data_IF_173898634514
#
_entry.id   IF_173898634514
#
_cell.length_a   1.000
_cell.length_b   1.000
_cell.length_c   1.000
_cell.angle_alpha   90.00
_cell.angle_beta   90.00
_cell.angle_gamma   90.00
#
_symmetry.space_group_name_H-M   'P 1'
#
loop_
_entity.id
_entity.type
_entity.pdbx_description
1 polymer ?
#
# COMPACT_ATOMS: atom_id res chain seq x y z
N UNK A 1 10.99 73.50 21.29
CA UNK A 1 10.91 72.31 21.87
C UNK A 1 9.38 72.11 21.86
N UNK A 2 8.92 71.97 20.53
CA UNK A 2 7.43 71.76 20.06
C UNK A 2 7.98 70.71 18.90
N UNK A 3 7.10 69.87 18.89
CA UNK A 3 7.39 68.25 17.65
C UNK A 3 8.33 67.42 17.59
N UNK A 4 8.68 67.07 19.13
CA UNK A 4 9.06 65.70 19.90
C UNK A 4 8.33 64.50 19.13
N UNK A 5 6.90 64.75 19.77
CA UNK A 5 5.62 64.16 19.67
C UNK A 5 5.15 63.61 18.37
N UNK A 6 5.27 64.79 17.66
CA UNK A 6 4.93 64.53 16.28
C UNK A 6 5.44 63.79 15.64
N UNK A 7 6.93 63.41 15.92
CA UNK A 7 8.26 62.21 15.23
C UNK A 7 7.22 60.72 15.77
N UNK A 8 7.12 61.02 16.81
CA UNK A 8 6.83 59.83 17.74
C UNK A 8 5.19 58.83 17.45
N UNK A 9 4.46 59.80 16.59
CA UNK A 9 3.33 59.59 16.03
C UNK A 9 3.59 59.28 15.12
N UNK A 10 4.58 59.49 13.92
CA UNK A 10 4.63 58.85 12.58
C UNK A 10 5.42 57.97 12.86
N UNK A 11 6.19 57.66 13.83
CA UNK A 11 7.01 56.18 13.73
C UNK A 11 5.95 55.66 14.47
N UNK A 12 4.87 54.86 15.48
CA UNK A 12 3.93 54.29 15.21
C UNK A 12 3.15 54.02 14.55
N UNK A 13 2.44 55.27 13.38
CA UNK A 13 2.03 54.58 12.25
C UNK A 13 2.72 53.59 11.47
N UNK A 14 3.69 53.98 11.17
CA UNK A 14 4.55 53.28 10.61
C UNK A 14 5.06 51.48 10.64
N UNK A 15 5.05 51.43 11.64
CA UNK A 15 5.08 49.84 12.29
C UNK A 15 4.07 49.30 12.63
N UNK A 16 2.80 50.00 12.83
CA UNK A 16 1.10 49.69 12.79
C UNK A 16 0.53 49.16 11.25
N UNK A 17 1.20 49.53 10.05
CA UNK A 17 0.78 49.37 8.76
C UNK A 17 1.42 48.15 8.46
N UNK A 18 2.47 47.91 8.81
CA UNK A 18 3.03 46.64 8.44
C UNK A 18 2.79 45.11 9.29
N UNK A 19 2.39 45.16 10.40
CA UNK A 19 1.99 43.63 10.75
C UNK A 19 0.21 43.26 10.78
N UNK A 20 -0.56 43.86 9.91
CA UNK A 20 -1.82 43.82 9.26
C UNK A 20 -1.24 43.15 7.78
N UNK A 21 -0.39 43.27 7.23
CA UNK A 21 -0.26 42.59 6.29
C UNK A 21 0.36 41.83 6.33
N UNK A 22 1.56 41.19 6.93
CA UNK A 22 2.60 39.80 7.31
C UNK A 22 1.06 38.74 7.62
N UNK A 23 -0.19 39.78 8.74
CA UNK A 23 -1.26 38.41 9.43
C UNK A 23 -2.26 38.26 7.78
N UNK A 24 -2.47 38.59 6.87
CA UNK A 24 -2.89 38.68 5.54
C UNK A 24 -2.36 37.69 4.64
N UNK A 25 -1.04 37.68 4.60
CA UNK A 25 0.09 36.84 3.33
C UNK A 25 0.00 35.33 4.71
N UNK A 26 0.03 35.66 5.99
CA UNK A 26 0.08 34.00 6.40
C UNK A 26 -1.17 33.08 7.07
N UNK A 27 -2.46 34.38 6.41
CA UNK A 27 -3.74 33.32 6.50
C UNK A 27 -3.73 32.98 4.86
N UNK A 28 -3.12 33.52 3.41
CA UNK A 28 -3.23 33.10 2.39
C UNK A 28 -2.38 31.75 1.93
N UNK A 29 -1.29 31.13 2.91
CA UNK A 29 -0.45 30.15 2.94
C UNK A 29 -0.80 29.11 3.84
N UNK A 30 -2.11 29.18 4.85
CA UNK A 30 -2.49 28.17 5.03
C UNK A 30 -3.24 27.48 4.48
N UNK A 31 -2.49 26.04 3.71
CA UNK A 31 -2.84 25.12 3.01
C UNK A 31 -4.65 25.02 2.40
N UNK A 32 -4.21 25.63 1.05
CA UNK A 32 -5.85 25.87 0.65
C UNK A 32 -5.02 24.40 -0.45
N UNK A 33 -4.67 23.10 -0.27
CA UNK A 33 -4.51 22.03 -1.57
C UNK A 33 -6.08 22.03 -1.08
N UNK A 34 -6.58 21.96 -2.50
CA UNK A 34 -7.89 21.06 -2.47
C UNK A 34 -8.01 20.25 -2.29
N UNK A 35 -8.76 19.78 -1.51
CA UNK A 35 -9.34 18.70 -1.03
C UNK A 35 -9.50 17.50 -2.04
N UNK A 36 -8.55 17.18 -2.83
CA UNK A 36 -8.91 16.59 -4.13
C UNK A 36 -9.52 15.31 -3.65
N UNK A 37 -11.10 15.04 -3.86
CA UNK A 37 -11.43 13.52 -3.89
C UNK A 37 -11.37 12.42 -4.40
N UNK A 38 -10.74 11.53 -3.52
CA UNK A 38 -10.64 9.50 -4.34
C UNK A 38 -11.02 9.78 -5.82
N UNK A 39 -12.11 9.73 -6.01
CA UNK A 39 -12.86 9.70 -7.13
C UNK A 39 -12.58 10.54 -8.38
N UNK A 40 -12.14 11.81 -7.75
CA UNK A 40 -11.30 12.87 -8.72
C UNK A 40 -10.06 11.99 -9.13
N UNK A 41 -9.32 11.55 -8.49
CA UNK A 41 -7.93 12.00 -8.29
C UNK A 41 -7.85 9.60 -9.21
N UNK A 42 -9.14 9.08 -9.02
CA UNK A 42 -8.98 7.68 -9.83
C UNK A 42 -9.67 7.95 -11.45
N UNK A 43 -9.98 9.47 -11.45
CA UNK A 43 -10.68 9.78 -12.87
C UNK A 43 -9.68 9.84 -13.38
N UNK A 44 -8.64 11.23 -12.98
CA UNK A 44 -7.65 11.18 -13.42
C UNK A 44 -6.42 10.49 -13.97
N UNK A 45 -6.89 9.48 -12.79
CA UNK A 45 -5.98 8.13 -13.36
C UNK A 45 -6.00 7.71 -14.45
N UNK A 46 -7.08 7.37 -14.65
CA UNK A 46 -7.96 7.00 -15.86
C UNK A 46 -7.73 7.27 -17.15
N UNK A 47 -7.71 9.08 -16.99
CA UNK A 47 -7.83 9.98 -18.01
C UNK A 47 -5.91 10.20 -18.83
N UNK A 48 -5.38 10.26 -17.74
CA UNK A 48 -3.98 9.94 -17.77
C UNK A 48 -3.36 8.89 -18.99
N UNK A 49 -3.93 7.83 -18.17
CA UNK A 49 -3.54 6.45 -18.98
C UNK A 49 -4.35 6.44 -20.53
N UNK A 50 -5.28 7.19 -20.85
CA UNK A 50 -6.40 7.40 -21.90
C UNK A 50 -4.93 8.48 -23.23
N UNK A 51 -4.14 8.95 -22.51
CA UNK A 51 -3.88 9.88 -23.41
C UNK A 51 -2.24 9.45 -23.09
N UNK A 52 -2.01 7.96 -23.41
CA UNK A 52 -0.75 7.32 -22.98
C UNK A 52 0.64 7.36 -22.10
N UNK A 53 0.07 8.61 -21.08
CA UNK A 53 0.50 8.91 -20.07
C UNK A 53 0.53 8.05 -18.58
N UNK A 54 0.95 7.03 -18.99
CA UNK A 54 0.98 6.02 -18.14
C UNK A 54 1.92 5.96 -16.84
N UNK A 55 2.98 6.35 -16.52
CA UNK A 55 3.62 6.94 -15.45
C UNK A 55 2.74 7.74 -14.75
N UNK A 56 2.72 8.95 -14.91
CA UNK A 56 1.26 9.67 -14.16
C UNK A 56 0.22 8.76 -13.91
N UNK A 57 -0.39 8.02 -14.73
CA UNK A 57 -1.70 7.07 -13.87
C UNK A 57 -1.08 6.23 -13.03
N UNK A 58 0.16 5.47 -12.97
CA UNK A 58 0.63 4.88 -12.04
C UNK A 58 1.11 5.52 -10.57
N UNK A 59 0.97 6.47 -10.95
CA UNK A 59 1.61 7.63 -9.91
C UNK A 59 0.55 8.24 -9.27
N UNK A 60 -0.94 8.33 -9.92
CA UNK A 60 -2.10 8.47 -9.57
C UNK A 60 -3.20 7.14 -8.59
N UNK A 61 -2.74 6.41 -9.36
CA UNK A 61 -2.90 4.88 -8.52
C UNK A 61 -2.56 4.53 -7.33
N UNK A 62 -0.80 4.88 -7.32
CA UNK A 62 -0.32 4.54 -6.07
C UNK A 62 -0.67 5.60 -5.08
N UNK A 63 -1.24 7.10 -5.39
CA UNK A 63 -1.50 7.96 -4.64
C UNK A 63 -3.04 7.73 -3.75
N UNK A 64 -3.54 7.15 -5.02
CA UNK A 64 -5.44 7.15 -4.26
C UNK A 64 -5.17 5.49 -3.81
N UNK A 65 -4.59 5.02 -3.89
CA UNK A 65 -4.37 3.35 -3.40
C UNK A 65 -4.04 3.71 -1.96
N UNK A 66 -2.87 4.26 -1.60
CA UNK A 66 -2.67 5.07 0.24
C UNK A 66 -3.72 5.62 0.86
N UNK A 67 -4.94 6.43 -0.35
CA UNK A 67 -6.08 7.01 0.68
C UNK A 67 -6.96 5.76 0.49
N UNK A 68 -7.04 4.73 0.31
CA UNK A 68 -8.11 3.47 0.81
C UNK A 68 -8.78 3.33 -0.44
N UNK A 69 -8.58 3.67 -1.76
CA UNK A 69 -9.57 3.49 -2.69
C UNK A 69 -9.12 2.10 -2.96
N UNK A 70 -9.53 0.90 -3.01
CA UNK A 70 -9.62 -0.43 -3.32
C UNK A 70 -9.12 -1.10 -4.97
N UNK A 71 -9.88 0.27 -6.04
CA UNK A 71 -9.76 0.15 -7.12
C UNK A 71 -8.68 0.66 -7.63
N UNK A 72 -7.82 1.70 -7.27
CA UNK A 72 -6.22 1.52 -7.60
C UNK A 72 -5.57 0.95 -6.78
N UNK A 73 -5.58 0.48 -6.29
CA UNK A 73 -4.76 -0.46 -5.08
C UNK A 73 -4.95 -1.67 -6.78
N UNK A 74 -5.91 -2.10 -6.92
CA UNK A 74 -6.21 -3.07 -7.82
C UNK A 74 -5.38 -3.29 -9.45
N UNK A 75 -5.40 -1.92 -9.88
CA UNK A 75 -5.18 -1.27 -11.32
C UNK A 75 -3.26 -1.06 -10.80
N UNK A 76 -2.89 -0.86 -9.60
CA UNK A 76 -1.41 -0.65 -9.16
C UNK A 76 -1.12 -2.18 -9.26
N UNK A 77 -1.89 -2.96 -8.67
CA UNK A 77 -1.26 -4.55 -8.56
C UNK A 77 -1.05 -5.30 -10.09
N UNK A 78 -2.16 -4.59 -10.96
CA UNK A 78 -2.04 -4.78 -12.45
C UNK A 78 -0.68 -4.56 -13.22
N UNK A 79 -0.46 -3.58 -12.67
CA UNK A 79 0.93 -2.90 -13.45
C UNK A 79 2.05 -3.77 -13.12
N UNK A 80 2.12 -4.26 -11.58
CA UNK A 80 3.85 -5.20 -11.25
C UNK A 80 3.02 -6.61 -11.59
N UNK A 81 1.97 -6.67 -11.95
CA UNK A 81 1.76 -8.45 -12.29
C UNK A 81 2.26 -8.44 -13.55
N UNK A 82 1.77 -7.69 -14.53
CA UNK A 82 2.22 -7.50 -15.93
C UNK A 82 3.49 -7.57 -16.22
N UNK A 83 4.55 -6.49 -15.88
CA UNK A 83 5.69 -5.99 -16.09
C UNK A 83 5.96 -5.10 -17.00
N UNK A 84 4.44 -4.86 -17.71
CA UNK A 84 4.58 -3.43 -18.66
C UNK A 84 4.80 -2.06 -18.05
N UNK A 85 5.78 -1.46 -18.10
CA UNK A 85 6.04 -0.04 -17.62
C UNK A 85 6.45 -0.08 -16.34
N UNK A 86 6.18 -1.24 -15.40
CA UNK A 86 7.33 -1.40 -14.22
C UNK A 86 7.84 -2.56 -14.67
N UNK A 87 9.20 -2.46 -13.51
CA UNK A 87 9.52 -3.89 -13.87
C UNK A 87 8.49 -5.19 -12.90
N UNK A 88 8.51 -6.37 -13.39
CA UNK A 88 7.51 -7.25 -13.47
C UNK A 88 7.81 -7.70 -11.97
N UNK A 89 6.73 -7.81 -11.07
CA UNK A 89 7.10 -7.96 -9.22
C UNK A 89 5.57 -8.55 -8.93
N UNK A 90 6.01 -10.24 -8.78
CA UNK A 90 5.09 -10.48 -8.39
C UNK A 90 4.34 -10.33 -6.66
N UNK A 91 5.82 -10.37 -6.14
CA UNK A 91 5.08 -10.31 -4.80
C UNK A 91 4.67 -8.44 -4.40
N UNK A 92 4.93 -7.67 -4.93
CA UNK A 92 4.31 -6.49 -5.12
C UNK A 92 2.79 -6.27 -5.51
N UNK A 93 2.77 -7.40 -6.86
CA UNK A 93 1.20 -7.42 -7.70
C UNK A 93 0.29 -8.29 -6.55
N UNK A 94 0.69 -9.38 -5.45
CA UNK A 94 -0.04 -9.61 -4.65
C UNK A 94 -0.64 -8.83 -3.25
N UNK A 95 1.05 -8.06 -2.48
CA UNK A 95 0.43 -7.22 -2.13
C UNK A 95 -0.94 -6.18 -2.24
N UNK A 96 -0.13 -5.31 -3.21
CA UNK A 96 -1.88 -4.73 -3.97
C UNK A 96 -2.96 -5.67 -4.35
N UNK A 97 -2.86 -6.61 -4.69
CA UNK A 97 -4.21 -7.11 -4.70
C UNK A 97 -5.16 -7.48 -3.62
N UNK A 98 -4.17 -7.84 -2.77
CA UNK A 98 -4.53 -8.64 -1.07
C UNK A 98 -4.96 -6.73 -0.54
N UNK A 99 -4.56 -5.94 -0.73
CA UNK A 99 -4.58 -4.81 -0.36
C UNK A 99 -6.41 -4.29 -0.68
N UNK A 100 -6.14 -4.30 -2.29
CA UNK A 100 -7.13 -3.81 -2.76
C UNK A 100 -8.96 -4.97 -2.28
N UNK A 101 -8.46 -6.26 -2.33
CA UNK A 101 -9.54 -7.12 -1.31
C UNK A 101 -9.82 -6.19 0.15
N UNK A 102 -9.11 -6.44 0.38
CA UNK A 102 -8.98 -5.83 1.90
C UNK A 102 -10.23 -4.85 1.90
N UNK A 103 -9.71 -3.70 0.93
CA UNK A 103 -10.93 -2.51 1.02
C UNK A 103 -11.89 -1.88 0.05
N UNK A 104 -12.18 -3.79 -0.31
CA UNK A 104 -13.71 -4.03 -1.06
C UNK A 104 -14.09 -4.32 -2.00
N UNK A 105 -12.40 -4.05 -3.13
CA UNK A 105 -12.52 -4.38 -4.77
C UNK A 105 -12.24 -5.39 -4.71
N UNK A 106 -13.86 -5.66 -5.29
CA UNK A 106 -13.90 -7.49 -6.07
C UNK A 106 -13.13 -7.95 -6.73
N UNK A 107 -12.67 -6.99 -7.86
CA UNK A 107 -11.62 -7.20 -8.64
C UNK A 107 -10.28 -7.46 -7.92
N UNK A 108 -10.07 -6.83 -7.39
CA UNK A 108 -8.73 -6.98 -5.98
C UNK A 108 -8.58 -8.23 -5.68
N UNK A 109 -9.90 -8.98 -4.73
CA UNK A 109 -10.13 -10.34 -4.46
C UNK A 109 -9.63 -11.29 -5.65
N UNK A 110 -10.30 -11.37 -6.73
CA UNK A 110 -10.37 -11.70 -7.97
C UNK A 110 -8.59 -12.21 -8.42
N UNK A 111 -8.10 -11.12 -8.46
CA UNK A 111 -6.92 -10.96 -9.37
C UNK A 111 -6.09 -11.18 -8.04
N UNK A 112 -5.83 -11.31 -6.86
CA UNK A 112 -5.47 -11.67 -5.72
C UNK A 112 -5.38 -13.44 -6.26
N UNK A 113 -6.66 -14.12 -5.70
CA UNK A 113 -6.94 -15.25 -5.78
C UNK A 113 -6.17 -16.36 -7.17
N UNK A 114 -6.56 -15.37 -8.09
CA UNK A 114 -6.27 -16.01 -9.88
C UNK A 114 -4.88 -16.24 -9.69
N UNK A 115 -4.15 -15.04 -8.84
CA UNK A 115 -2.53 -14.84 -8.67
C UNK A 115 -1.80 -15.68 -8.32
N UNK A 116 -2.28 -16.15 -7.01
CA UNK A 116 -2.34 -17.10 -5.85
C UNK A 116 -2.19 -18.44 -6.69
N UNK A 117 -3.59 -18.72 -7.51
CA UNK A 117 -3.57 -20.31 -8.36
C UNK A 117 -2.27 -20.15 -9.30
N UNK A 118 -2.36 -19.71 -10.37
CA UNK A 118 -0.62 -19.36 -11.56
C UNK A 118 -0.14 -20.02 -10.78
N UNK A 119 0.88 -18.82 -9.64
CA UNK A 119 2.04 -18.75 -8.79
C UNK A 119 2.36 -20.38 -8.40
N UNK A 120 1.26 -20.63 -7.69
CA UNK A 120 1.16 -21.72 -7.70
C UNK A 120 1.51 -23.44 -8.18
N UNK A 121 1.60 -23.13 -9.21
CA UNK A 121 2.13 -23.95 -10.78
C UNK A 121 3.94 -23.68 -10.57
N UNK A 122 4.01 -22.96 -10.47
CA UNK A 122 5.47 -23.11 -10.19
C UNK A 122 6.17 -22.69 -8.76
N UNK A 123 6.22 -24.22 -8.36
CA UNK A 123 6.39 -23.89 -6.25
C UNK A 123 8.08 -23.31 -6.32
N UNK A 124 8.88 -23.08 -6.98
CA UNK A 124 10.32 -22.18 -7.02
C UNK A 124 9.76 -20.47 -6.60
N UNK A 125 9.01 -20.25 -7.21
CA UNK A 125 8.22 -18.79 -7.85
C UNK A 125 7.30 -18.92 -6.29
N UNK A 126 6.28 -19.51 -6.08
CA UNK A 126 5.53 -19.81 -5.28
C UNK A 126 6.15 -19.19 -3.58
N UNK A 127 7.22 -20.20 -3.65
CA UNK A 127 8.22 -20.01 -2.42
C UNK A 127 8.48 -19.01 -2.33
N UNK A 128 9.12 -17.93 -3.54
CA UNK A 128 10.18 -16.91 -3.05
C UNK A 128 8.62 -15.67 -2.97
N UNK A 129 7.53 -15.73 -3.70
CA UNK A 129 6.12 -14.75 -3.29
C UNK A 129 6.21 -15.33 -1.79
N UNK A 130 5.56 -16.13 -1.54
CA UNK A 130 5.31 -16.06 -0.42
C UNK A 130 6.10 -16.15 0.86
N UNK A 131 7.15 -16.39 0.29
CA UNK A 131 8.56 -16.22 1.67
C UNK A 131 8.29 -14.59 1.87
N UNK A 132 8.32 -13.25 1.08
CA UNK A 132 8.30 -12.07 1.31
C UNK A 132 7.28 -11.75 1.55
N UNK A 133 5.82 -12.34 1.41
CA UNK A 133 4.60 -11.65 2.11
C UNK A 133 4.32 -12.67 3.36
N UNK A 134 5.07 -13.59 4.09
CA UNK A 134 5.37 -13.73 4.93
C UNK A 134 5.77 -13.25 6.10
N UNK A 135 6.96 -12.27 5.89
CA UNK A 135 7.94 -11.41 6.14
C UNK A 135 7.26 -10.21 6.81
N UNK A 136 6.13 -9.84 5.66
CA UNK A 136 5.34 -8.79 5.46
C UNK A 136 3.96 -8.74 6.24
N UNK A 137 4.29 -9.63 7.16
CA UNK A 137 3.12 -10.50 7.53
C UNK A 137 1.81 -10.57 6.95
N UNK A 138 1.48 -11.01 6.39
CA UNK A 138 0.49 -11.50 5.46
C UNK A 138 0.37 -13.07 5.48
N UNK A 139 0.03 -13.18 6.69
CA UNK A 139 -0.95 -14.84 6.99
C UNK A 139 -1.01 -16.10 6.35
N UNK A 140 -1.76 -16.00 5.53
CA UNK A 140 -2.25 -16.76 4.64
C UNK A 140 -0.63 -17.35 3.85
N UNK A 141 0.04 -16.32 3.60
CA UNK A 141 1.28 -16.95 2.83
C UNK A 141 2.11 -17.66 3.88
N UNK A 142 2.50 -17.07 4.80
CA UNK A 142 3.04 -18.04 5.72
C UNK A 142 2.33 -19.50 6.33
N UNK A 143 1.13 -19.52 6.12
CA UNK A 143 0.39 -21.07 6.00
C UNK A 143 0.91 -21.93 4.82
N UNK A 144 0.76 -21.07 3.63
CA UNK A 144 1.50 -21.74 2.42
C UNK A 144 2.77 -22.30 2.14
N UNK A 145 3.88 -21.59 2.89
CA UNK A 145 4.77 -21.72 3.55
C UNK A 145 4.72 -23.06 4.22
N UNK A 146 4.15 -22.98 5.30
CA UNK A 146 4.05 -24.01 6.24
C UNK A 146 3.75 -25.56 5.40
N UNK A 147 2.58 -25.64 4.28
CA UNK A 147 2.23 -26.62 3.54
C UNK A 147 3.39 -26.95 2.85
N UNK A 148 4.32 -26.09 1.71
CA UNK A 148 5.09 -26.34 1.17
C UNK A 148 6.61 -27.08 1.89
N UNK A 149 6.91 -26.85 3.20
CA UNK A 149 7.80 -27.54 4.19
C UNK A 149 7.37 -29.25 4.47
N UNK A 150 5.84 -29.21 4.37
CA UNK A 150 5.07 -30.46 5.21
C UNK A 150 5.35 -31.07 3.88
N UNK A 151 4.87 -31.04 2.86
CA UNK A 151 4.59 -31.41 1.48
C UNK A 151 6.16 -31.39 0.97
N UNK A 152 7.10 -31.00 1.10
CA UNK A 152 8.08 -31.23 0.42
C UNK A 152 8.25 -30.85 -0.84
N UNK A 153 6.88 -29.65 -1.62
CA UNK A 153 6.84 -28.92 -2.49
C UNK A 153 7.54 -27.65 -3.04
N UNK A 154 9.14 -27.71 -3.95
CA UNK A 154 9.51 -26.83 -4.20
C UNK A 154 10.61 -26.70 -3.15
N UNK A 155 10.47 -26.96 -1.96
CA UNK A 155 11.82 -27.17 -1.08
C UNK A 155 11.64 -28.22 -0.79
N UNK A 156 13.05 -28.78 -0.01
CA UNK A 156 13.29 -29.88 1.16
C UNK A 156 12.14 -29.68 1.84
N UNK A 157 11.55 -31.50 2.21
CA UNK A 157 10.74 -31.38 3.39
C UNK A 157 11.30 -31.44 4.97
N UNK A 158 10.39 -30.71 5.42
CA UNK A 158 11.19 -30.28 7.11
C UNK A 158 9.70 -29.50 7.52
N UNK A 159 9.57 -31.25 8.34
CA UNK A 159 8.13 -30.79 9.25
C UNK A 159 8.65 -29.82 10.53
N UNK A 160 9.65 -29.36 11.25
CA UNK A 160 10.12 -29.04 12.15
C UNK A 160 10.32 -26.95 11.15
N UNK A 161 10.20 -27.14 10.24
CA UNK A 161 10.45 -25.61 9.14
C UNK A 161 8.68 -25.19 9.14
N UNK A 162 7.66 -26.66 8.67
CA UNK A 162 6.63 -26.09 8.60
C UNK A 162 5.75 -26.41 9.64
N UNK A 163 6.17 -26.44 10.71
CA UNK A 163 5.68 -26.06 12.34
C UNK A 163 5.74 -24.89 13.06
N UNK A 164 7.16 -23.72 12.42
CA UNK A 164 7.29 -22.70 12.90
C UNK A 164 6.64 -21.71 11.78
N UNK A 165 6.29 -22.28 10.57
CA UNK A 165 5.52 -21.28 9.85
C UNK A 165 3.88 -21.75 9.96
N UNK A 166 3.20 -22.59 10.45
CA UNK A 166 1.88 -22.26 10.60
C UNK A 166 2.00 -22.38 12.37
N UNK A 167 2.84 -22.10 13.22
CA UNK A 167 2.89 -21.18 14.43
C UNK A 167 2.94 -20.04 13.84
N UNK A 168 3.21 -19.26 12.79
CA UNK A 168 3.12 -18.17 12.90
C UNK A 168 2.05 -17.50 12.00
N UNK A 169 1.45 -18.54 11.36
CA UNK A 169 0.12 -18.11 10.87
C UNK A 169 -0.92 -18.45 11.49
N UNK A 170 -1.05 -18.80 12.38
CA UNK A 170 -1.59 -19.12 13.28
C UNK A 170 -1.28 -17.76 14.61
N UNK A 171 -0.18 -17.36 14.61
CA UNK A 171 -0.22 -15.98 15.73
C UNK A 171 -1.32 -14.89 14.78
N UNK A 172 -1.43 -15.20 13.55
CA UNK A 172 -2.10 -14.04 12.44
C UNK A 172 -3.85 -14.42 12.16
N UNK A 173 -4.13 -15.52 13.15
CA UNK A 173 -5.05 -15.98 13.39
C UNK A 173 -6.18 -16.65 12.52
N UNK A 174 -4.80 -17.27 11.23
CA UNK A 174 -5.31 -18.29 10.81
C UNK A 174 -5.59 -19.63 10.78
N UNK A 175 -7.24 -20.05 11.22
CA UNK A 175 -7.65 -20.88 11.84
C UNK A 175 -7.34 -22.51 11.49
N UNK A 176 -7.03 -22.65 10.28
CA UNK A 176 -6.30 -24.10 9.81
C UNK A 176 -5.28 -23.91 9.91
N UNK A 177 -4.33 -23.26 10.36
CA UNK A 177 -2.95 -23.21 10.64
C UNK A 177 -2.87 -22.89 12.23
N UNK A 178 -3.61 -22.67 12.96
CA UNK A 178 -3.83 -23.53 14.58
C UNK A 178 -3.75 -24.70 14.57
N UNK A 179 -4.96 -25.25 13.74
CA UNK A 179 -5.13 -26.81 13.79
C UNK A 179 -3.83 -27.46 13.24
N UNK A 180 -3.00 -27.36 12.52
CA UNK A 180 -1.90 -27.91 11.59
C UNK A 180 -0.86 -27.80 12.64
N UNK A 181 -0.93 -26.52 13.90
CA UNK A 181 0.83 -26.63 14.37
C UNK A 181 0.04 -27.73 15.69
N UNK A 182 -1.15 -27.03 16.39
CA UNK A 182 -1.87 -28.48 17.42
C UNK A 182 -1.26 -29.70 17.45
N UNK A 183 -1.62 -30.14 16.20
CA UNK A 183 -1.27 -31.58 15.44
C UNK A 183 0.32 -31.61 15.96
N UNK A 184 0.85 -30.83 15.10
CA UNK A 184 2.36 -30.96 15.11
C UNK A 184 3.41 -31.19 16.48
N UNK A 185 2.36 -30.53 17.63
CA UNK A 185 2.93 -30.72 18.87
C UNK A 185 2.71 -31.99 19.22
N UNK A 186 1.65 -32.96 19.37
CA UNK A 186 1.37 -34.11 19.60
C UNK A 186 2.56 -35.25 19.49
N UNK A 187 3.28 -35.06 17.92
CA UNK A 187 4.75 -36.17 17.79
C UNK A 187 6.19 -35.69 18.66
#
# INVERSE_FOLDING_TARGET
MKNLWLVWLVLVALLSGCVKKTDRLARESADTTPVVDPATIYQEAINAKKEDNVYRAIYLHKKNCDMGFGESCNRLGKFYYKGTFLTQDLTKAQTFFHRACKLGSKKGCQNEGNMLRLVSQDFPAAFAVYQDNCLNDHYESCYNIAMMYSEGRGVEQSYRRAKRYFKKACDGEIKRACQMHAEMLQE
#
